data_IF_958250556452
#
_entry.id   IF_958250556452
#
_cell.length_a   1.000
_cell.length_b   1.000
_cell.length_c   1.000
_cell.angle_alpha   90.00
_cell.angle_beta   90.00
_cell.angle_gamma   90.00
#
_symmetry.space_group_name_H-M   'P 1'
#
loop_
_entity.id
_entity.type
_entity.pdbx_description
1 polymer ?
#
# COMPACT_ATOMS: atom_id res chain seq x y z
N UNK A 1 -11.94 4.12 -11.75
CA UNK A 1 -11.89 2.75 -11.71
C UNK A 1 -12.21 2.40 -9.55
N UNK A 2 -12.40 1.08 -9.36
CA UNK A 2 -13.17 0.67 -8.09
C UNK A 2 -12.07 0.55 -7.18
N UNK A 3 -12.09 1.46 -6.08
CA UNK A 3 -11.00 1.09 -5.08
C UNK A 3 -11.65 0.32 -4.14
N UNK A 4 -11.10 0.02 -3.05
CA UNK A 4 -11.77 -0.38 -2.13
C UNK A 4 -12.63 0.72 -1.30
N UNK A 5 -14.13 0.37 -0.76
CA UNK A 5 -14.76 1.10 0.31
C UNK A 5 -13.92 1.53 1.54
N UNK A 6 -13.45 0.94 1.84
CA UNK A 6 -12.66 1.29 3.05
C UNK A 6 -11.70 2.14 2.94
N UNK A 7 -11.22 2.35 2.29
CA UNK A 7 -10.29 3.49 1.93
C UNK A 7 -11.17 4.68 1.92
N UNK A 8 -12.25 4.99 1.10
CA UNK A 8 -12.82 5.62 0.96
C UNK A 8 -13.55 6.35 2.40
N UNK A 9 -14.03 5.24 3.08
CA UNK A 9 -14.52 5.16 4.92
C UNK A 9 -13.45 6.24 5.80
N UNK A 10 -12.20 5.55 5.36
CA UNK A 10 -11.10 5.98 5.95
C UNK A 10 -10.97 7.81 5.93
N UNK A 11 -10.68 8.55 4.39
CA UNK A 11 -10.78 9.69 4.25
C UNK A 11 -11.75 10.42 4.78
N UNK A 12 -12.71 9.68 4.79
CA UNK A 12 -14.21 10.59 5.28
C UNK A 12 -13.92 10.54 6.81
N UNK A 13 -13.57 9.66 7.05
CA UNK A 13 -13.78 9.73 8.79
C UNK A 13 -12.52 10.68 9.22
N UNK A 14 -11.23 10.57 8.32
CA UNK A 14 -9.88 11.71 8.51
C UNK A 14 -10.96 13.13 8.57
N UNK A 15 -11.32 13.30 7.46
CA UNK A 15 -12.15 14.37 7.01
C UNK A 15 -12.87 14.96 8.33
N UNK A 16 -14.25 14.39 8.44
CA UNK A 16 -15.04 14.42 9.31
C UNK A 16 -14.20 14.91 10.96
N UNK A 17 -13.01 13.87 10.98
CA UNK A 17 -12.15 14.31 12.20
C UNK A 17 -11.77 15.41 12.32
N UNK A 18 -10.93 16.01 11.40
CA UNK A 18 -10.81 17.18 11.41
C UNK A 18 -11.51 18.59 10.89
N UNK A 19 -12.72 18.29 10.65
CA UNK A 19 -13.87 19.35 10.46
C UNK A 19 -14.51 19.13 12.23
N UNK A 20 -14.78 18.35 12.92
CA UNK A 20 -14.66 18.85 14.34
C UNK A 20 -13.55 18.84 15.13
N UNK A 21 -12.69 18.94 14.93
CA UNK A 21 -11.06 19.23 15.83
C UNK A 21 -11.10 20.66 15.46
N UNK A 22 -11.37 21.51 14.33
CA UNK A 22 -11.30 22.53 13.73
C UNK A 22 -11.74 23.71 14.49
N UNK A 23 -12.68 22.96 15.01
CA UNK A 23 -14.18 23.95 16.00
C UNK A 23 -13.91 24.39 16.88
N UNK A 24 -13.01 23.49 17.63
CA UNK A 24 -11.97 23.41 19.29
C UNK A 24 -10.65 24.34 19.70
N UNK A 25 -9.36 23.44 18.29
CA UNK A 25 -8.56 23.93 18.10
C UNK A 25 -7.96 23.88 17.09
N UNK A 26 -7.00 24.85 16.45
CA UNK A 26 -5.83 24.38 15.22
C UNK A 26 -4.31 24.41 15.70
N UNK A 27 -4.22 24.17 16.72
CA UNK A 27 -2.99 24.36 17.91
C UNK A 27 -2.08 22.77 17.68
N UNK A 28 -1.46 22.82 18.73
CA UNK A 28 -0.61 21.36 19.63
C UNK A 28 -1.23 20.37 19.50
N UNK A 29 -3.21 20.10 20.03
CA UNK A 29 -3.72 19.72 20.00
C UNK A 29 -4.10 18.77 18.48
N UNK A 30 -4.49 19.31 17.48
CA UNK A 30 -5.11 19.46 15.63
C UNK A 30 -3.33 18.92 15.25
N UNK A 31 -2.52 19.40 16.03
CA UNK A 31 -0.96 18.86 15.52
C UNK A 31 -1.01 16.89 15.80
N UNK A 32 -1.25 17.00 17.19
CA UNK A 32 -1.42 15.36 17.64
C UNK A 32 -2.23 14.57 17.07
N UNK A 33 -3.38 15.29 16.81
CA UNK A 33 -4.53 14.28 15.51
C UNK A 33 -4.20 14.22 13.92
N UNK A 34 -3.30 15.08 13.50
CA UNK A 34 -2.71 14.80 12.55
C UNK A 34 -2.03 13.99 12.49
N UNK A 35 -0.94 13.90 13.42
CA UNK A 35 0.49 12.75 13.62
C UNK A 35 -0.12 11.40 13.87
N UNK A 36 -1.91 11.14 14.67
CA UNK A 36 -2.61 9.77 14.82
C UNK A 36 -2.83 9.53 13.32
N UNK A 37 -3.01 10.46 11.93
CA UNK A 37 -3.65 10.17 11.10
C UNK A 37 -2.21 9.99 10.12
N UNK A 38 -1.35 10.02 9.93
CA UNK A 38 0.20 9.78 9.63
C UNK A 38 0.31 8.04 9.85
N UNK A 39 0.15 7.96 11.08
CA UNK A 39 0.54 6.61 11.57
C UNK A 39 -0.84 5.79 11.35
N UNK A 40 -2.08 5.97 11.29
CA UNK A 40 -3.19 5.09 10.58
C UNK A 40 -3.17 5.07 8.76
N UNK A 41 -2.34 5.57 8.06
CA UNK A 41 -2.33 5.37 6.85
C UNK A 41 -1.35 4.62 6.60
N UNK A 42 -0.07 4.57 7.11
CA UNK A 42 0.85 4.05 6.95
C UNK A 42 0.49 2.40 7.57
N UNK A 43 -0.19 2.18 8.43
CA UNK A 43 -0.67 0.95 8.53
C UNK A 43 -2.28 0.36 7.50
N UNK A 44 -2.62 1.37 7.68
CA UNK A 44 -3.12 1.19 6.18
C UNK A 44 -2.78 0.71 4.51
N UNK A 45 -1.84 1.35 4.38
CA UNK A 45 -0.45 0.81 3.79
C UNK A 45 -0.07 -0.50 3.21
N UNK A 46 0.47 -0.74 4.81
CA UNK A 46 0.28 -2.14 5.27
C UNK A 46 -0.30 -3.16 5.20
N UNK A 47 -1.56 -3.03 5.63
CA UNK A 47 -2.54 -3.99 5.28
C UNK A 47 -3.34 -4.34 3.81
N UNK A 48 -3.08 -3.06 2.70
CA UNK A 48 -3.29 -3.06 1.34
C UNK A 48 -1.93 -4.51 1.11
N UNK A 49 -1.16 -4.07 1.48
CA UNK A 49 0.01 -4.92 1.00
C UNK A 49 0.06 -6.36 1.29
N UNK A 50 -0.94 -6.58 2.77
CA UNK A 50 -0.64 -7.92 3.06
C UNK A 50 -1.99 -8.63 1.81
N UNK A 51 -2.59 -8.22 1.43
CA UNK A 51 -3.46 -8.78 0.14
C UNK A 51 -2.77 -9.76 -1.10
N UNK A 52 -1.45 -9.20 -1.33
CA UNK A 52 -0.62 -9.65 -1.91
C UNK A 52 -0.44 -11.67 -1.63
N UNK A 53 -0.30 -12.01 -2.85
CA UNK A 53 0.38 -13.48 -2.71
C UNK A 53 1.48 -13.84 -2.27
N UNK A 54 1.79 -14.55 -1.32
CA UNK A 54 3.16 -14.98 -0.84
C UNK A 54 4.42 -14.93 -1.96
N UNK A 55 5.81 -14.27 -1.42
CA UNK A 55 6.32 -14.72 -2.66
C UNK A 55 7.14 -16.52 -2.68
N UNK A 56 6.94 -16.63 -3.87
CA UNK A 56 7.64 -18.36 -3.77
C UNK A 56 9.23 -18.40 -3.51
N UNK A 57 9.18 -19.09 -2.37
CA UNK A 57 10.31 -19.08 -1.70
C UNK A 57 11.30 -20.53 -1.94
N UNK A 58 12.20 -21.02 -3.28
CA UNK A 58 12.89 -22.10 -2.84
C UNK A 58 13.45 -22.37 -1.73
N UNK A 59 12.89 -22.69 -1.08
CA UNK A 59 14.11 -23.98 0.08
C UNK A 59 14.54 -25.00 -0.70
N UNK A 60 16.04 -25.48 -0.72
CA UNK A 60 16.37 -26.61 -1.23
C UNK A 60 16.51 -27.36 0.14
N UNK A 61 15.90 -28.61 0.15
CA UNK A 61 16.00 -29.54 0.96
C UNK A 61 16.73 -30.69 -0.04
N UNK A 62 18.02 -30.85 0.17
CA UNK A 62 18.93 -32.60 -0.21
C UNK A 62 18.55 -32.14 -1.45
N UNK A 63 18.66 -31.25 -2.50
CA UNK A 63 19.00 -31.10 -3.50
C UNK A 63 18.17 -31.09 -4.33
N UNK A 64 16.74 -31.02 -3.78
CA UNK A 64 15.40 -30.69 -4.54
C UNK A 64 14.88 -29.97 -4.66
N UNK A 65 14.64 -28.73 -5.52
CA UNK A 65 14.01 -27.55 -5.28
C UNK A 65 12.53 -27.37 -5.57
N UNK A 66 12.05 -27.12 -4.32
CA UNK A 66 10.42 -27.91 -4.15
C UNK A 66 10.21 -26.41 -3.65
N UNK A 67 8.92 -25.58 -5.09
CA UNK A 67 8.57 -24.37 -4.36
C UNK A 67 7.69 -24.63 -3.37
N UNK A 68 7.84 -23.74 -2.12
CA UNK A 68 7.27 -23.91 -1.02
C UNK A 68 6.35 -22.26 -0.97
N UNK A 69 5.00 -22.20 -0.79
CA UNK A 69 4.91 -20.80 0.47
C UNK A 69 5.19 -20.81 1.20
N UNK A 70 5.58 -19.76 1.43
CA UNK A 70 6.13 -19.95 3.22
C UNK A 70 4.86 -18.94 3.70
N UNK A 71 4.47 -20.21 4.58
CA UNK A 71 3.92 -19.62 5.88
C UNK A 71 3.63 -18.95 6.60
N UNK A 72 4.16 -17.47 6.87
CA UNK A 72 5.14 -16.70 8.05
C UNK A 72 4.89 -15.60 7.84
N UNK A 73 5.03 -14.72 8.64
CA UNK A 73 4.94 -13.15 8.32
C UNK A 73 6.89 -13.20 8.49
N UNK A 74 7.73 -12.78 7.23
CA UNK A 74 9.16 -12.64 7.60
C UNK A 74 9.36 -11.40 7.23
N UNK A 75 9.50 -9.89 7.84
CA UNK A 75 9.70 -8.84 7.38
C UNK A 75 11.33 -9.32 7.01
N UNK A 76 11.85 -9.25 5.84
CA UNK A 76 13.00 -8.74 5.61
C UNK A 76 12.97 -8.39 3.95
N UNK A 77 14.41 -7.98 3.77
CA UNK A 77 14.33 -7.07 2.58
C UNK A 77 14.29 -7.76 1.13
N UNK A 78 13.19 -6.63 0.28
CA UNK A 78 12.77 -7.52 -0.99
C UNK A 78 14.33 -7.38 -2.01
N UNK A 79 14.21 -8.81 -2.54
CA UNK A 79 15.68 -9.11 -3.11
C UNK A 79 14.81 -9.02 -4.18
N UNK A 80 15.57 -7.97 -5.37
CA UNK A 80 14.74 -7.90 -6.90
C UNK A 80 14.37 -8.91 -7.69
N UNK A 81 14.99 -10.48 -7.27
CA UNK A 81 14.43 -11.26 -7.91
C UNK A 81 13.45 -12.17 -6.99
N UNK A 82 12.58 -11.51 -6.31
CA UNK A 82 11.16 -12.16 -5.64
C UNK A 82 10.09 -13.08 -7.05
N UNK A 83 10.19 -14.39 -7.19
CA UNK A 83 9.18 -15.14 -8.28
C UNK A 83 7.74 -15.00 -7.66
N UNK A 84 6.83 -14.93 -8.12
CA UNK A 84 5.54 -14.68 -7.79
C UNK A 84 4.40 -15.94 -8.82
N UNK A 85 3.75 -16.37 -8.19
CA UNK A 85 2.21 -17.30 -8.49
C UNK A 85 1.50 -16.55 -8.19
N UNK A 86 0.38 -16.28 -9.74
CA UNK A 86 -1.03 -15.85 -9.45
C UNK A 86 -1.82 -16.78 -10.02
N UNK A 87 -2.45 -17.40 -9.55
CA UNK A 87 -3.69 -18.15 -9.90
C UNK A 87 -4.83 -17.71 -10.97
N UNK A 88 -5.26 -17.78 -12.35
CA UNK A 88 -6.08 -16.92 -13.18
C UNK A 88 -7.29 -16.43 -12.15
N UNK A 89 -7.51 -14.86 -12.53
CA UNK A 89 -8.84 -14.75 -11.63
C UNK A 89 -8.03 -13.40 -10.35
N UNK A 90 -6.83 -14.30 -9.32
CA UNK A 90 -6.67 -13.19 -8.62
C UNK A 90 -5.59 -11.98 -9.01
N UNK A 91 -5.40 -11.94 -10.26
CA UNK A 91 -4.51 -10.35 -10.54
C UNK A 91 -5.66 -9.40 -10.09
N UNK A 92 -7.16 -9.73 -10.24
CA UNK A 92 -8.21 -8.69 -10.31
C UNK A 92 -8.18 -8.10 -8.97
N UNK A 93 -7.51 -9.00 -7.87
CA UNK A 93 -7.12 -8.61 -6.55
C UNK A 93 -5.47 -7.49 -6.24
N UNK A 94 -4.95 -7.86 -6.67
CA UNK A 94 -3.48 -7.25 -7.63
C UNK A 94 -4.05 -5.65 -7.55
N UNK A 95 -4.87 -5.28 -9.02
CA UNK A 95 -5.09 -4.48 -9.53
C UNK A 95 -5.76 -3.65 -8.58
N UNK A 96 -7.05 -4.12 -7.73
CA UNK A 96 -7.63 -3.26 -7.09
C UNK A 96 -7.18 -3.15 -5.85
N UNK A 97 -6.07 -3.54 -5.67
CA UNK A 97 -5.05 -2.73 -4.24
C UNK A 97 -3.84 -1.59 -5.24
N UNK A 98 -3.69 -1.87 -6.15
CA UNK A 98 -2.96 -0.82 -7.02
C UNK A 98 -3.73 0.51 -7.15
N UNK A 99 -4.92 0.62 -7.77
CA UNK A 99 -6.04 1.59 -7.78
C UNK A 99 -6.13 1.99 -6.71
N UNK A 100 -6.61 1.54 -5.63
CA UNK A 100 -6.86 1.88 -4.24
C UNK A 100 -5.51 2.70 -3.99
N UNK A 101 -4.41 2.08 -3.93
CA UNK A 101 -2.82 2.77 -3.16
C UNK A 101 -3.01 3.89 -4.16
N UNK A 102 -2.69 4.08 -5.24
CA UNK A 102 -3.07 5.16 -6.24
C UNK A 102 -4.24 6.42 -5.53
N UNK A 103 -5.34 5.89 -5.81
CA UNK A 103 -5.83 6.35 -4.69
C UNK A 103 -6.12 7.22 -3.56
N UNK A 104 -5.31 6.47 -2.62
CA UNK A 104 -5.03 6.64 -1.32
C UNK A 104 -3.85 8.04 -1.45
N UNK A 105 -2.95 7.58 -2.17
CA UNK A 105 -1.60 8.67 -2.55
C UNK A 105 -2.07 10.01 -2.72
N UNK A 106 -3.05 10.40 -4.17
CA UNK A 106 -3.88 11.32 -4.18
C UNK A 106 -4.48 12.23 -3.20
N UNK A 107 -4.59 11.56 -2.65
CA UNK A 107 -5.94 11.74 -1.19
C UNK A 107 -5.10 12.05 -0.60
N UNK A 108 -4.06 12.01 0.12
CA UNK A 108 -3.43 12.20 1.21
C UNK A 108 -2.77 13.64 0.38
N UNK A 109 -2.07 13.55 -0.32
CA UNK A 109 -1.84 14.90 -1.23
C UNK A 109 -2.82 16.00 -0.71
N UNK A 110 -4.11 15.59 -1.67
CA UNK A 110 -5.28 16.64 -1.04
C UNK A 110 -5.50 17.04 0.63
N UNK A 111 -4.89 16.22 1.37
CA UNK A 111 -5.63 15.99 2.41
C UNK A 111 -4.18 16.62 3.25
N UNK A 112 -3.14 16.84 2.85
CA UNK A 112 -1.89 17.42 3.62
C UNK A 112 -2.09 19.07 3.10
N UNK A 113 -2.79 19.54 1.88
CA UNK A 113 -3.07 20.79 1.48
C UNK A 113 -3.85 21.44 2.42
N UNK A 114 -4.93 20.43 2.81
CA UNK A 114 -6.24 20.83 3.30
C UNK A 114 -5.68 20.99 4.76
N UNK A 115 -4.84 20.00 5.33
CA UNK A 115 -4.07 20.44 6.68
C UNK A 115 -3.56 21.67 6.95
N UNK A 116 -2.21 22.06 6.30
CA UNK A 116 -1.33 23.10 5.57
C UNK A 116 -2.25 24.48 6.63
N UNK A 117 -3.39 23.99 5.15
CA UNK A 117 -4.14 25.84 4.89
C UNK A 117 -5.16 25.89 6.49
N UNK A 118 -4.92 24.62 7.59
CA UNK A 118 -6.07 24.57 8.35
C UNK A 118 -5.60 24.86 9.69
N UNK A 119 -4.39 24.33 10.19
CA UNK A 119 -3.37 24.56 10.83
C UNK A 119 -2.96 25.87 11.41
N UNK A 120 -2.40 26.22 12.67
CA UNK A 120 -1.79 27.60 13.05
C UNK A 120 -0.48 27.61 12.43
N UNK A 121 -0.48 28.80 12.04
CA UNK A 121 1.50 29.45 11.23
C UNK A 121 2.63 28.47 11.87
N UNK A 122 2.68 28.62 13.32
CA UNK A 122 3.29 28.31 13.97
C UNK A 122 3.72 26.65 13.55
N UNK A 123 2.59 25.67 13.22
CA UNK A 123 2.97 24.48 13.29
C UNK A 123 3.14 24.01 11.70
N UNK A 124 2.90 24.73 10.71
CA UNK A 124 2.54 24.78 9.18
C UNK A 124 3.79 23.94 8.43
N UNK A 125 5.19 24.34 9.09
CA UNK A 125 6.34 23.32 8.94
C UNK A 125 6.67 22.38 8.88
N UNK A 126 5.74 21.86 10.00
CA UNK A 126 5.38 20.52 10.73
C UNK A 126 4.87 19.49 10.06
N UNK A 127 4.03 20.04 8.99
CA UNK A 127 2.98 19.09 8.15
C UNK A 127 3.85 18.42 6.91
N UNK A 128 3.88 17.26 6.50
CA UNK A 128 5.16 16.89 5.73
C UNK A 128 4.02 15.12 5.61
N UNK A 129 3.32 15.06 4.55
CA UNK A 129 2.80 13.78 4.68
C UNK A 129 3.25 12.69 3.18
N UNK A 130 4.94 13.34 2.95
CA UNK A 130 5.28 12.73 1.82
C UNK A 130 5.90 11.19 1.86
N UNK A 131 5.78 10.79 3.28
CA UNK A 131 6.12 9.66 3.89
C UNK A 131 4.95 8.10 3.49
N UNK A 132 3.57 9.36 3.75
CA UNK A 132 2.69 8.22 4.15
C UNK A 132 1.91 8.47 2.29
N UNK A 133 2.11 9.17 1.90
CA UNK A 133 2.35 8.94 0.23
C UNK A 133 3.58 7.74 -0.60
N UNK A 134 4.57 7.96 0.04
CA UNK A 134 5.59 6.93 -0.63
C UNK A 134 5.22 5.59 0.27
N UNK A 135 4.68 4.89 1.16
CA UNK A 135 4.18 4.36 1.60
C UNK A 135 3.32 3.46 0.64
N UNK A 136 2.14 4.36 0.13
CA UNK A 136 1.31 3.79 -0.91
C UNK A 136 1.55 3.79 -2.18
N UNK A 137 2.80 4.73 -2.71
CA UNK A 137 3.74 4.27 -4.14
C UNK A 137 4.46 2.97 -3.91
N UNK A 138 5.25 2.26 -2.62
CA UNK A 138 6.09 1.49 -2.35
C UNK A 138 4.98 0.10 -2.47
N UNK A 139 3.75 0.00 -2.14
CA UNK A 139 2.86 -1.07 -2.26
C UNK A 139 2.05 -0.79 -4.17
N UNK A 140 2.02 0.00 -4.49
CA UNK A 140 1.86 0.15 -6.11
C UNK A 140 2.94 -0.68 -6.99
N UNK A 141 3.84 -0.09 -6.84
CA UNK A 141 5.75 -0.60 -7.44
C UNK A 141 5.61 -1.66 -7.06
N UNK A 142 4.95 -2.61 -5.57
CA UNK A 142 5.73 -3.95 -5.18
C UNK A 142 3.93 -4.79 -6.17
N UNK A 143 2.86 -4.52 -6.54
CA UNK A 143 1.75 -4.85 -7.03
C UNK A 143 1.97 -4.80 -8.43
N UNK A 144 2.86 -3.73 -9.29
CA UNK A 144 3.39 -4.20 -10.61
C UNK A 144 4.42 -5.03 -10.75
N UNK A 145 5.40 -5.43 -9.61
CA UNK A 145 6.52 -6.13 -10.17
C UNK A 145 5.80 -7.59 -9.63
N UNK A 146 4.62 -7.72 -8.77
CA UNK A 146 3.31 -8.91 -8.48
C UNK A 146 3.04 -9.43 -9.51
N UNK A 147 2.11 -8.75 -9.86
CA UNK A 147 1.74 -8.89 -11.92
C UNK A 147 2.84 -9.95 -12.78
N UNK A 148 3.67 -8.40 -13.51
CA UNK A 148 4.76 -8.85 -13.83
C UNK A 148 4.90 -10.42 -13.87
N UNK A 149 5.88 -10.67 -12.66
CA UNK A 149 6.04 -11.80 -12.18
C UNK A 149 5.14 -13.29 -12.49
N UNK A 150 4.21 -12.88 -12.05
CA UNK A 150 3.11 -13.58 -11.88
C UNK A 150 2.19 -13.91 -13.02
N UNK A 151 2.42 -12.82 -13.95
CA UNK A 151 2.01 -13.14 -15.72
C UNK A 151 3.07 -13.99 -16.07
N UNK A 152 4.01 -13.61 -16.43
CA UNK A 152 5.48 -14.52 -16.44
C UNK A 152 5.18 -15.88 -16.61
N UNK A 153 5.24 -16.24 -15.30
CA UNK A 153 5.49 -17.78 -14.89
C UNK A 153 4.15 -18.35 -15.76
N UNK A 154 2.78 -17.63 -16.08
CA UNK A 154 1.70 -18.48 -16.37
C UNK A 154 1.80 -18.43 -18.00
N UNK A 155 2.73 -17.92 -18.90
CA UNK A 155 3.05 -18.00 -20.09
C UNK A 155 3.86 -18.43 -20.34
N UNK A 156 5.00 -18.90 -19.27
CA UNK A 156 5.97 -19.70 -19.59
C UNK A 156 6.20 -20.98 -20.10
N UNK A 157 4.98 -21.86 -19.93
CA UNK A 157 4.61 -23.15 -20.24
C UNK A 157 4.16 -22.91 -21.46
N UNK A 158 3.65 -21.50 -21.97
CA UNK A 158 3.30 -22.04 -23.29
C UNK A 158 3.97 -21.67 -24.47
N UNK A 159 5.61 -20.59 -23.70
CA UNK A 159 6.23 -20.19 -24.46
C UNK A 159 7.33 -21.91 -24.86
N UNK A 160 7.23 -22.38 -23.72
CA UNK A 160 8.23 -23.50 -24.29
C UNK A 160 7.66 -24.52 -24.94
N UNK A 161 6.28 -25.01 -25.09
CA UNK A 161 5.81 -25.15 -26.51
C UNK A 161 6.11 -24.77 -27.36
N UNK A 162 5.74 -23.62 -27.75
CA UNK A 162 6.25 -23.13 -29.10
C UNK A 162 7.60 -22.93 -29.97
N UNK A 163 8.87 -23.67 -28.98
CA UNK A 163 10.20 -23.62 -29.61
C UNK A 163 10.29 -25.00 -29.86
#
# INVERSE_FOLDING_TARGET
>A
LPVFISSTGLFVYIRNSITRCTVLTKGRTFLLLYQAFQDTLRKYATVLGGKFPAPLTTTAVGGISIPVSSFGPKQADIPSSSSYRIPPGEEVTVCHVIDTCEYCADTVEALEDMIRETIDEEFKDRIDMSGEQEAFHDITARGIRVLVSGLENRTEAAMKDMN
#
